data_IF_590264520414
#
_entry.id   IF_590264520414
#
_cell.length_a   1.000
_cell.length_b   1.000
_cell.length_c   1.000
_cell.angle_alpha   90.00
_cell.angle_beta   90.00
_cell.angle_gamma   90.00
#
_symmetry.space_group_name_H-M   'P 1'
#
loop_
_entity.id
_entity.type
_entity.pdbx_description
1 polymer ?
#
# COMPACT_ATOMS: atom_id res chain seq x y z
N UNK A 1 -3.89 23.20 23.58
CA UNK A 1 -4.25 22.29 22.51
C UNK A 1 -2.68 22.76 21.67
N UNK A 2 -2.23 21.89 21.02
CA UNK A 2 -0.90 21.80 20.46
C UNK A 2 -1.23 22.80 19.13
N UNK A 3 -0.25 23.41 19.18
CA UNK A 3 -0.46 24.02 17.49
C UNK A 3 0.83 23.36 16.55
N UNK A 4 1.13 21.82 16.43
CA UNK A 4 1.27 21.53 15.63
C UNK A 4 0.71 21.65 14.14
N UNK A 5 1.83 22.23 13.13
CA UNK A 5 0.94 22.29 11.95
C UNK A 5 0.75 20.60 11.62
N UNK A 6 -0.68 20.76 10.97
CA UNK A 6 -0.93 19.29 11.00
C UNK A 6 0.06 18.47 9.55
N UNK A 7 0.20 17.38 10.21
CA UNK A 7 1.26 16.49 9.44
C UNK A 7 0.78 15.97 8.12
N UNK A 8 1.68 16.32 7.56
CA UNK A 8 1.06 15.87 5.76
C UNK A 8 1.08 14.77 5.64
N UNK A 9 -0.06 14.39 5.25
CA UNK A 9 -0.60 12.87 4.83
C UNK A 9 -0.06 12.55 3.14
N UNK A 10 0.28 11.21 3.81
CA UNK A 10 1.47 10.42 2.56
C UNK A 10 0.18 9.71 2.03
N UNK A 11 -0.64 8.96 2.93
CA UNK A 11 -2.11 8.21 2.91
C UNK A 11 -3.57 8.96 3.11
N UNK A 12 -4.46 8.45 2.15
CA UNK A 12 -5.88 8.23 2.38
C UNK A 12 -6.52 6.88 2.93
N UNK A 13 -6.97 7.08 4.33
CA UNK A 13 -7.46 5.32 4.23
C UNK A 13 -8.79 5.49 4.74
N UNK A 14 -9.79 4.64 3.48
CA UNK A 14 -11.28 4.55 3.61
C UNK A 14 -11.37 3.12 3.99
N UNK A 15 -12.30 3.27 5.04
CA UNK A 15 -12.94 2.09 5.47
C UNK A 15 -13.70 1.72 4.61
N UNK A 16 -13.92 0.08 3.81
CA UNK A 16 -15.16 -0.32 3.19
C UNK A 16 -15.66 -1.56 3.32
N UNK A 17 -16.44 -1.21 4.00
CA UNK A 17 -16.46 -2.89 5.24
C UNK A 17 -15.54 -3.34 6.34
N UNK A 18 -14.60 -4.28 5.95
CA UNK A 18 -13.95 -4.66 7.14
C UNK A 18 -12.56 -4.79 5.99
N UNK A 19 -12.40 -3.91 4.76
CA UNK A 19 -11.30 -3.41 4.02
C UNK A 19 -11.10 -1.93 4.19
N UNK A 20 -9.06 -2.14 4.92
CA UNK A 20 -9.13 -0.62 4.45
C UNK A 20 -8.02 -0.64 3.37
N UNK A 21 -9.15 0.52 2.58
CA UNK A 21 -8.79 0.76 1.34
C UNK A 21 -7.64 2.09 1.77
N UNK A 22 -6.73 1.50 1.42
CA UNK A 22 -5.56 2.57 1.36
C UNK A 22 -5.22 3.44 -0.78
N UNK A 23 -5.43 4.86 0.08
CA UNK A 23 -4.85 5.69 -1.25
C UNK A 23 -3.12 6.31 -1.46
N UNK A 24 -2.73 6.40 -1.93
CA UNK A 24 -1.47 7.13 -2.21
C UNK A 24 -1.48 8.54 -2.51
N UNK A 25 -1.21 9.48 -1.56
CA UNK A 25 -1.19 11.22 -2.25
C UNK A 25 0.12 11.07 -3.20
N UNK A 26 0.89 10.66 -3.02
CA UNK A 26 2.11 10.91 -3.63
C UNK A 26 2.27 9.99 -5.19
N UNK A 27 2.53 10.67 -6.32
CA UNK A 27 2.36 10.75 -7.25
C UNK A 27 3.76 9.79 -7.87
N UNK A 28 4.80 10.05 -6.97
CA UNK A 28 6.24 9.67 -6.78
C UNK A 28 6.59 9.45 -5.62
N UNK A 29 6.68 7.76 -5.36
CA UNK A 29 7.12 7.58 -4.17
C UNK A 29 8.72 7.01 -4.03
N UNK A 30 9.90 8.13 -4.49
CA UNK A 30 10.95 7.92 -4.61
C UNK A 30 12.12 8.11 -3.34
N UNK A 31 11.83 9.52 -2.48
CA UNK A 31 12.35 10.07 -1.79
C UNK A 31 11.99 9.04 -0.70
N UNK A 32 14.08 8.74 0.26
CA UNK A 32 13.73 7.92 0.84
C UNK A 32 13.07 8.31 2.12
N UNK A 33 12.86 9.41 2.55
CA UNK A 33 12.12 9.92 3.81
C UNK A 33 10.48 9.83 3.83
N UNK A 34 10.35 9.93 2.47
CA UNK A 34 8.71 9.73 2.03
C UNK A 34 8.68 7.70 1.93
N UNK A 35 9.43 7.54 1.95
CA UNK A 35 9.20 5.59 1.97
C UNK A 35 9.53 5.58 3.23
N UNK A 36 9.85 5.81 4.07
CA UNK A 36 10.21 5.39 5.40
C UNK A 36 8.68 6.02 6.08
N UNK A 37 8.38 7.00 5.63
CA UNK A 37 6.83 7.20 6.25
C UNK A 37 5.83 7.08 5.75
N UNK A 38 5.48 6.47 4.66
CA UNK A 38 4.81 5.63 4.20
C UNK A 38 4.66 4.20 4.73
N UNK A 39 6.17 3.60 4.93
CA UNK A 39 6.03 2.45 5.42
C UNK A 39 5.30 2.00 6.94
N UNK A 40 5.77 3.05 7.58
CA UNK A 40 5.39 3.49 9.32
C UNK A 40 3.75 3.54 9.47
N UNK A 41 3.40 4.17 7.96
CA UNK A 41 2.13 4.18 8.07
C UNK A 41 1.29 2.86 7.74
N UNK A 42 1.82 2.43 6.78
CA UNK A 42 1.44 1.09 6.38
C UNK A 42 1.41 0.03 7.37
N UNK A 43 2.42 -0.15 7.94
CA UNK A 43 2.72 -0.66 9.51
C UNK A 43 2.21 -1.08 10.08
N UNK A 44 1.62 0.80 10.65
CA UNK A 44 0.74 1.18 11.93
C UNK A 44 -0.92 0.47 11.90
N UNK A 45 -0.95 0.44 10.90
CA UNK A 45 -2.73 -0.27 10.04
C UNK A 45 -2.65 -1.81 10.50
N UNK A 46 -1.73 -2.47 10.53
CA UNK A 46 -1.67 -4.33 10.78
C UNK A 46 -0.93 -4.21 12.28
N UNK A 47 0.22 -3.57 12.37
CA UNK A 47 0.69 -3.81 14.07
C UNK A 47 -0.10 -2.41 15.19
N UNK A 48 -1.12 -1.58 15.17
CA UNK A 48 -1.50 -0.83 16.11
C UNK A 48 -3.02 -0.80 15.95
N UNK A 49 -3.57 -0.82 14.16
CA UNK A 49 -5.09 -0.51 14.55
C UNK A 49 -5.67 -2.12 13.94
N UNK A 50 -4.93 -3.11 14.04
CA UNK A 50 -5.26 -4.70 13.67
C UNK A 50 -5.57 -4.58 12.53
N UNK A 51 -5.82 -3.97 11.38
CA UNK A 51 -6.68 -4.32 10.01
C UNK A 51 -5.85 -5.25 9.62
N UNK A 52 -6.52 -6.35 8.92
CA UNK A 52 -6.88 -7.56 8.29
C UNK A 52 -6.56 -7.52 6.80
N UNK A 53 -7.45 -6.91 6.52
CA UNK A 53 -7.54 -6.60 4.74
C UNK A 53 -6.97 -5.07 4.71
N UNK A 54 -5.88 -5.38 3.48
CA UNK A 54 -6.03 -4.08 3.34
C UNK A 54 -5.65 -3.94 1.64
N UNK A 55 -6.22 -3.19 1.07
CA UNK A 55 -6.59 -3.18 -0.52
C UNK A 55 -5.24 -1.81 -0.57
N UNK A 56 -4.60 -1.55 -1.76
CA UNK A 56 -3.46 -0.77 -1.77
C UNK A 56 -4.30 0.13 -3.33
N UNK A 57 -4.34 1.10 -3.02
CA UNK A 57 -4.99 1.84 -4.44
C UNK A 57 -3.83 2.73 -4.98
N UNK A 58 -2.87 1.89 -6.63
CA UNK A 58 -2.06 2.68 -7.11
C UNK A 58 -2.10 4.24 -7.66
N UNK A 59 -3.51 4.00 -8.10
CA UNK A 59 -4.10 4.90 -9.23
C UNK A 59 -3.65 6.21 -9.03
N UNK A 60 -3.00 6.91 -8.16
CA UNK A 60 -2.29 8.05 -7.94
C UNK A 60 -0.79 7.83 -8.72
N UNK A 61 -0.28 6.84 -8.12
CA UNK A 61 1.46 6.28 -8.38
C UNK A 61 1.61 6.10 -9.60
N UNK A 62 2.83 7.03 -10.29
CA UNK A 62 3.56 7.34 -11.30
C UNK A 62 4.70 6.05 -11.23
N UNK A 63 5.35 6.67 -10.11
CA UNK A 63 6.83 6.23 -9.94
C UNK A 63 6.77 5.55 -8.52
N UNK A 64 7.71 4.45 -8.95
CA UNK A 64 8.30 3.65 -7.45
C UNK A 64 9.26 3.50 -7.27
N UNK A 65 10.48 3.24 -6.02
CA UNK A 65 11.51 2.73 -5.91
C UNK A 65 11.46 1.15 -5.59
N UNK A 66 12.83 0.83 -5.82
CA UNK A 66 12.60 -0.46 -5.33
C UNK A 66 12.67 -0.25 -3.94
N UNK A 67 12.99 0.08 -3.13
CA UNK A 67 12.65 0.53 -1.32
C UNK A 67 11.59 0.49 -1.31
N UNK A 68 10.69 0.92 -1.58
CA UNK A 68 9.39 1.05 -1.68
C UNK A 68 8.52 0.15 -2.19
N UNK A 69 9.31 -0.96 -3.02
CA UNK A 69 9.02 -2.13 -3.10
C UNK A 69 9.18 -3.02 -1.75
N UNK A 70 10.33 -3.09 -1.28
CA UNK A 70 10.67 -3.65 0.07
C UNK A 70 9.27 -3.61 1.14
N UNK A 71 9.05 -2.22 1.26
CA UNK A 71 7.93 -1.77 1.85
C UNK A 71 6.84 -2.70 1.93
N UNK A 72 6.44 -2.87 0.58
CA UNK A 72 5.07 -3.61 0.32
C UNK A 72 5.32 -4.91 0.76
N UNK A 73 6.57 -5.41 0.37
CA UNK A 73 6.92 -7.01 0.98
C UNK A 73 7.06 -6.89 2.48
N UNK A 74 7.30 -5.94 2.97
CA UNK A 74 6.94 -6.26 4.71
C UNK A 74 5.87 -6.25 5.22
N UNK A 75 5.03 -5.38 4.26
CA UNK A 75 3.62 -5.31 5.10
C UNK A 75 2.78 -6.33 4.50
N UNK A 76 3.37 -7.39 3.42
CA UNK A 76 2.62 -8.24 3.03
C UNK A 76 2.96 -9.09 4.10
N UNK A 77 3.65 -9.83 4.46
CA UNK A 77 4.19 -10.51 5.45
C UNK A 77 4.08 -10.22 6.67
N UNK A 78 4.14 -9.05 7.24
CA UNK A 78 2.99 -8.46 8.79
C UNK A 78 1.58 -9.28 8.28
N UNK A 79 0.94 -9.15 7.52
CA UNK A 79 -0.69 -9.05 7.13
C UNK A 79 -0.26 -10.69 7.13
N UNK A 80 0.29 -11.86 6.60
CA UNK A 80 0.51 -13.19 6.75
C UNK A 80 0.64 -13.99 8.09
N UNK A 81 1.37 -12.59 9.20
CA UNK A 81 1.54 -13.06 10.30
C UNK A 81 0.21 -13.28 11.07
N UNK A 82 -0.59 -12.30 10.62
CA UNK A 82 -2.00 -12.05 11.47
C UNK A 82 -3.29 -12.83 10.78
N UNK A 83 -2.74 -13.13 9.77
CA UNK A 83 -3.89 -14.36 8.71
C UNK A 83 -4.66 -13.30 7.73
N UNK A 84 -4.31 -12.30 7.34
CA UNK A 84 -4.68 -11.29 6.91
C UNK A 84 -4.52 -11.59 5.36
N UNK A 85 -4.81 -10.36 4.66
CA UNK A 85 -4.09 -10.43 3.31
C UNK A 85 -3.91 -9.09 2.42
N UNK A 86 -3.35 -8.86 1.39
CA UNK A 86 -2.95 -7.77 0.78
C UNK A 86 -3.11 -7.47 -0.28
N UNK A 87 -4.28 -6.89 -1.15
CA UNK A 87 -4.32 -6.56 -2.74
C UNK A 87 -3.94 -5.46 -3.05
N UNK A 88 -3.67 -5.15 -4.58
CA UNK A 88 -3.08 -4.03 -4.85
C UNK A 88 -3.80 -4.10 -6.60
N UNK A 89 -4.05 -2.84 -6.31
CA UNK A 89 -5.16 -2.37 -7.43
C UNK A 89 -4.61 -1.20 -8.21
N UNK A 90 -4.99 -0.74 -9.37
CA UNK A 90 -4.76 0.28 -10.11
C UNK A 90 -3.17 0.66 -10.33
N UNK A 91 -2.12 -0.55 -10.66
CA UNK A 91 -0.98 -0.41 -11.18
C UNK A 91 -0.74 0.22 -12.45
N UNK A 92 0.18 0.88 -12.35
CA UNK A 92 0.47 1.98 -13.67
C UNK A 92 1.35 0.53 -14.49
N UNK A 93 1.24 0.24 -15.72
CA UNK A 93 2.32 -0.47 -16.62
C UNK A 93 3.72 -0.29 -15.89
N UNK A 94 4.45 0.73 -15.66
CA UNK A 94 5.81 0.89 -15.52
C UNK A 94 6.11 0.44 -14.35
N UNK A 95 5.20 0.15 -13.20
CA UNK A 95 5.15 -0.11 -11.96
C UNK A 95 4.98 -1.34 -12.13
N UNK A 96 3.89 -2.20 -13.06
CA UNK A 96 3.66 -3.42 -12.86
C UNK A 96 5.18 -3.95 -13.83
N UNK A 97 5.56 -3.59 -14.60
CA UNK A 97 7.00 -4.58 -15.43
C UNK A 97 7.98 -4.33 -14.56
N UNK A 98 8.03 -3.96 -13.31
CA UNK A 98 8.68 -3.92 -11.95
C UNK A 98 8.86 -4.79 -11.38
N UNK A 99 7.49 -4.89 -11.19
CA UNK A 99 6.91 -6.46 -10.10
C UNK A 99 6.99 -7.48 -11.31
N UNK A 100 6.86 -7.66 -12.41
CA UNK A 100 7.30 -8.99 -13.12
C UNK A 100 8.53 -9.58 -13.55
N UNK A 101 8.96 -8.08 -13.75
CA UNK A 101 10.74 -8.45 -13.60
C UNK A 101 11.66 -9.39 -12.48
N UNK A 102 10.88 -8.58 -11.19
CA UNK A 102 11.21 -9.29 -9.94
C UNK A 102 10.22 -10.14 -9.08
N UNK A 103 9.33 -10.75 -10.41
CA UNK A 103 8.42 -11.67 -10.26
C UNK A 103 7.58 -11.48 -8.78
N UNK A 104 7.58 -10.29 -8.40
CA UNK A 104 6.83 -9.78 -7.30
C UNK A 104 5.19 -10.16 -7.70
N UNK A 105 4.85 -9.89 -9.19
CA UNK A 105 3.33 -10.28 -9.52
C UNK A 105 2.84 -11.70 -9.06
N UNK A 106 4.05 -12.61 -8.55
CA UNK A 106 3.73 -13.79 -8.06
C UNK A 106 3.31 -13.86 -6.91
N UNK A 107 3.87 -12.86 -5.70
CA UNK A 107 3.62 -12.66 -4.46
C UNK A 107 2.13 -12.33 -4.28
N UNK A 108 2.29 -11.30 -5.08
CA UNK A 108 0.70 -10.15 -4.54
C UNK A 108 -0.61 -10.53 -5.35
N UNK A 109 -1.54 -10.44 -4.38
CA UNK A 109 -2.91 -10.22 -5.50
C UNK A 109 -3.20 -9.22 -6.16
N UNK A 110 -2.95 -9.16 -7.64
CA UNK A 110 -3.28 -7.70 -8.08
C UNK A 110 -4.88 -7.79 -8.85
N UNK A 111 -5.72 -7.08 -8.75
CA UNK A 111 -6.40 -6.88 -9.23
C UNK A 111 -6.05 -5.18 -10.61
N UNK A 112 -7.26 -5.68 -11.36
CA UNK A 112 -7.44 -4.20 -12.38
C UNK A 112 -7.62 -2.87 -11.64
N UNK A 113 -8.47 -3.33 -10.84
CA UNK A 113 -9.69 -1.88 -10.01
C UNK A 113 -9.66 -2.08 -8.97
N UNK A 114 -9.89 -0.81 -8.44
CA UNK A 114 -10.65 -1.13 -6.42
C UNK A 114 -11.98 -1.97 -6.78
N UNK A 115 -12.95 -2.04 -7.37
CA UNK A 115 -13.61 -2.77 -7.37
C UNK A 115 -13.67 -4.44 -7.48
N UNK A 116 -12.74 -4.74 -8.38
CA UNK A 116 -12.36 -6.05 -8.59
C UNK A 116 -11.21 -6.23 -7.24
N UNK A 117 -10.57 -5.17 -6.51
CA UNK A 117 -9.87 -5.46 -5.45
C UNK A 117 -10.46 -6.33 -4.29
N UNK A 118 -11.45 -5.25 -4.28
CA UNK A 118 -12.44 -5.61 -3.00
C UNK A 118 -12.95 -6.67 -2.86
N UNK A 119 -13.38 -7.72 -3.98
CA UNK A 119 -13.79 -8.89 -4.18
C UNK A 119 -12.65 -9.75 -4.11
N UNK A 120 -11.29 -9.81 -4.20
CA UNK A 120 -10.45 -10.44 -3.93
C UNK A 120 -10.21 -11.15 -2.49
N UNK A 121 -10.63 -10.37 -1.20
CA UNK A 121 -10.81 -10.86 -0.61
C UNK A 121 -11.61 -11.87 0.51
#
# INVERSE_FOLDING_TARGET
>A
MASQPPRRRRLEVEDIGDVAVVNFVDKKILDEQNIQMIGDDLFRLVDELGRRKVLLNFGNVEFMSSAALGKLITLHRKLQAVQGKLVLCNIAKSIMEIFEITKLNKMFTIAPDQHAGLQAF
#
